data_IF_934803416493
#
_entry.id   IF_934803416493
#
_cell.length_a   1.000
_cell.length_b   1.000
_cell.length_c   1.000
_cell.angle_alpha   90.00
_cell.angle_beta   90.00
_cell.angle_gamma   90.00
#
_symmetry.space_group_name_H-M   'P 1'
#
loop_
_entity.id
_entity.type
_entity.pdbx_description
1 polymer ?
#
# COMPACT_ATOMS: atom_id res chain seq x y z
N UNK A 1 -24.55 -43.89 18.15
CA UNK A 1 -23.67 -42.86 19.22
C UNK A 1 -23.74 -42.07 20.09
N UNK A 2 -23.92 -42.37 21.46
CA UNK A 2 -24.77 -41.66 22.02
C UNK A 2 -23.77 -40.32 23.38
N UNK A 3 -23.78 -39.61 23.27
CA UNK A 3 -23.13 -38.48 23.91
C UNK A 3 -23.36 -39.14 25.51
N UNK A 4 -22.16 -38.88 26.64
CA UNK A 4 -22.22 -37.95 27.93
C UNK A 4 -21.02 -37.56 28.37
N UNK A 5 -21.43 -36.39 29.19
CA UNK A 5 -20.10 -35.76 29.53
C UNK A 5 -19.50 -36.30 31.24
N UNK A 6 -17.79 -35.57 31.86
CA UNK A 6 -17.96 -35.65 33.01
C UNK A 6 -18.23 -34.76 33.88
N UNK A 7 -19.44 -34.58 34.21
CA UNK A 7 -19.31 -33.86 35.37
C UNK A 7 -19.56 -34.56 36.73
N UNK A 8 -18.71 -34.04 37.93
CA UNK A 8 -19.42 -33.80 38.95
C UNK A 8 -17.88 -33.47 39.54
N UNK A 9 -17.77 -32.62 40.54
CA UNK A 9 -18.46 -31.71 41.89
C UNK A 9 -17.50 -32.78 43.61
N UNK A 10 -16.94 -31.66 44.30
CA UNK A 10 -17.26 -30.41 45.07
C UNK A 10 -16.25 -30.28 46.12
N UNK A 11 -15.60 -29.06 46.30
CA UNK A 11 -15.05 -28.65 47.56
C UNK A 11 -14.35 -29.68 48.54
N UNK A 12 -13.20 -28.97 49.49
CA UNK A 12 -13.45 -28.51 50.74
C UNK A 12 -11.67 -27.78 50.94
N UNK A 13 -12.41 -26.26 51.55
CA UNK A 13 -11.31 -26.04 52.32
C UNK A 13 -11.60 -25.89 53.65
N UNK A 14 -10.86 -25.65 54.77
CA UNK A 14 -9.14 -25.63 55.02
C UNK A 14 -9.21 -25.49 56.29
N UNK A 15 -7.40 -25.92 56.69
CA UNK A 15 -6.94 -25.74 57.94
C UNK A 15 -5.57 -25.05 58.35
N UNK A 16 -5.20 -24.17 59.00
CA UNK A 16 -4.08 -23.13 59.37
C UNK A 16 -3.87 -24.03 60.07
N UNK A 17 -2.23 -24.15 59.84
CA UNK A 17 -1.32 -24.20 61.00
C UNK A 17 0.04 -23.82 60.31
N UNK A 18 -0.02 -22.19 61.46
CA UNK A 18 1.69 -21.97 61.61
C UNK A 18 2.38 -22.02 62.60
N UNK A 19 3.76 -21.94 61.85
CA UNK A 19 4.83 -21.62 62.77
C UNK A 19 6.03 -22.39 62.11
N UNK A 20 7.45 -22.02 62.06
CA UNK A 20 8.43 -21.72 62.71
C UNK A 20 9.85 -21.13 61.59
N UNK A 21 9.91 -19.80 61.67
CA UNK A 21 11.34 -19.37 61.15
C UNK A 21 12.34 -20.42 61.12
N UNK A 22 13.57 -20.57 60.39
CA UNK A 22 14.57 -20.50 59.96
C UNK A 22 14.85 -19.52 59.01
N UNK A 23 16.09 -18.89 58.89
CA UNK A 23 16.51 -17.81 58.32
C UNK A 23 18.15 -18.94 57.77
N UNK A 24 18.22 -18.39 56.09
CA UNK A 24 19.26 -18.54 55.74
C UNK A 24 20.07 -17.67 55.11
N UNK A 25 21.69 -17.38 55.37
CA UNK A 25 22.38 -16.06 55.11
C UNK A 25 22.19 -15.50 53.81
N UNK A 26 22.97 -14.42 53.91
CA UNK A 26 22.33 -13.44 52.06
C UNK A 26 23.45 -14.36 51.19
N UNK A 27 22.60 -14.89 50.32
CA UNK A 27 23.84 -15.07 48.90
C UNK A 27 23.94 -14.29 48.15
N UNK A 28 25.52 -14.16 48.07
CA UNK A 28 25.99 -13.27 46.94
C UNK A 28 25.22 -12.59 46.05
N UNK A 29 25.48 -11.72 45.69
CA UNK A 29 25.30 -10.97 44.40
C UNK A 29 26.14 -11.29 43.23
N UNK A 30 24.91 -12.47 42.61
CA UNK A 30 25.01 -12.45 41.09
C UNK A 30 25.57 -10.98 40.00
N UNK A 31 26.78 -11.02 39.84
CA UNK A 31 27.25 -10.18 39.14
C UNK A 31 26.65 -10.87 38.02
N UNK A 32 26.54 -9.74 36.86
CA UNK A 32 25.87 -9.99 35.28
C UNK A 32 26.89 -10.85 34.72
N UNK A 33 26.77 -12.24 34.41
CA UNK A 33 27.73 -12.44 33.35
C UNK A 33 27.28 -12.19 32.12
N UNK A 34 28.57 -11.98 31.28
CA UNK A 34 28.09 -11.17 29.91
C UNK A 34 27.60 -12.19 29.03
N UNK A 35 25.98 -12.10 28.42
CA UNK A 35 25.85 -13.05 27.80
C UNK A 35 26.56 -13.00 26.92
N UNK A 36 26.59 -14.42 26.59
CA UNK A 36 26.96 -14.96 25.45
C UNK A 36 26.56 -14.78 23.75
N UNK A 37 27.29 -13.90 22.77
CA UNK A 37 26.13 -13.80 21.74
C UNK A 37 25.73 -14.50 20.89
N UNK A 38 24.22 -14.60 21.01
CA UNK A 38 23.02 -15.36 20.88
C UNK A 38 23.86 -15.41 19.16
N UNK A 39 23.37 -16.94 18.46
CA UNK A 39 23.61 -17.51 17.38
C UNK A 39 22.93 -16.48 16.27
N UNK A 40 23.16 -16.03 15.14
CA UNK A 40 22.33 -15.75 14.39
C UNK A 40 21.01 -16.41 13.83
N UNK A 41 21.20 -17.86 13.47
CA UNK A 41 19.89 -18.88 13.89
C UNK A 41 18.90 -18.77 14.90
N UNK A 42 19.08 -18.13 16.09
CA UNK A 42 18.05 -18.15 16.88
C UNK A 42 17.51 -16.82 16.68
N UNK A 43 18.53 -15.75 16.15
CA UNK A 43 17.84 -14.14 15.81
C UNK A 43 16.62 -14.17 14.61
N UNK A 44 16.61 -15.60 13.89
CA UNK A 44 15.81 -15.26 12.46
C UNK A 44 14.43 -15.42 13.10
N UNK A 45 13.82 -16.27 13.44
CA UNK A 45 12.77 -16.29 13.99
C UNK A 45 11.80 -15.23 14.86
N UNK A 46 13.29 -14.28 15.56
CA UNK A 46 12.28 -12.75 16.28
C UNK A 46 12.31 -11.80 15.28
N UNK A 47 12.96 -11.82 14.29
CA UNK A 47 13.26 -11.20 13.41
C UNK A 47 11.78 -11.26 12.41
N UNK A 48 11.39 -12.61 12.15
CA UNK A 48 9.83 -12.58 11.51
C UNK A 48 9.03 -12.25 12.62
N UNK A 49 9.13 -12.51 13.74
CA UNK A 49 7.37 -12.06 14.46
C UNK A 49 7.73 -10.59 14.46
N UNK A 50 9.01 -10.00 14.27
CA UNK A 50 9.07 -8.62 13.84
C UNK A 50 8.43 -7.82 13.10
N UNK A 51 9.00 -8.45 11.86
CA UNK A 51 8.17 -8.30 10.45
C UNK A 51 6.23 -8.41 10.62
N UNK A 52 6.08 -9.60 10.78
CA UNK A 52 4.93 -9.89 11.29
C UNK A 52 4.24 -8.85 12.13
N UNK A 53 4.45 -8.36 13.26
CA UNK A 53 3.74 -7.43 13.90
C UNK A 53 3.99 -5.76 12.99
N UNK A 54 4.55 -5.63 12.19
CA UNK A 54 4.93 -4.34 11.55
C UNK A 54 4.03 -4.46 10.34
N UNK A 55 3.74 -5.60 9.51
CA UNK A 55 3.14 -6.07 8.78
C UNK A 55 1.48 -5.94 9.08
N UNK A 56 1.00 -6.61 10.20
CA UNK A 56 -0.19 -6.58 10.81
C UNK A 56 -0.56 -5.19 11.34
N UNK A 57 0.85 -4.29 11.73
CA UNK A 57 0.02 -2.62 11.97
C UNK A 57 -0.35 -1.64 10.62
N UNK A 58 0.59 -1.85 9.62
CA UNK A 58 0.41 -1.21 8.21
C UNK A 58 -0.66 -1.80 7.99
N UNK A 59 -1.45 -3.34 7.77
CA UNK A 59 -2.27 -3.91 7.29
C UNK A 59 -3.91 -3.52 8.35
N UNK A 60 -3.64 -3.31 9.37
CA UNK A 60 -5.19 -3.04 10.18
C UNK A 60 -5.23 -1.66 9.88
N UNK A 61 -4.15 -0.85 9.64
CA UNK A 61 -4.34 0.98 9.18
C UNK A 61 -5.06 0.99 7.74
N UNK A 62 -4.68 0.00 6.99
CA UNK A 62 -5.35 0.02 5.67
C UNK A 62 -6.62 -0.62 5.44
N UNK A 63 -6.64 -1.58 6.11
CA UNK A 63 -8.21 -2.09 6.09
C UNK A 63 -8.88 -1.13 7.18
N UNK A 64 -8.58 -0.61 7.76
CA UNK A 64 -9.25 0.31 8.42
C UNK A 64 -9.73 1.81 7.29
N UNK A 65 -8.99 2.52 6.88
CA UNK A 65 -9.31 3.29 5.78
C UNK A 65 -10.26 3.16 5.29
N UNK A 66 -9.75 1.87 4.29
CA UNK A 66 -10.87 1.23 3.25
C UNK A 66 -12.19 0.94 3.89
N UNK A 67 -12.28 0.04 4.98
CA UNK A 67 -13.76 0.24 5.29
C UNK A 67 -14.23 1.25 5.87
N UNK A 68 -13.87 2.31 6.40
CA UNK A 68 -14.21 3.78 6.62
C UNK A 68 -14.91 4.51 5.50
N UNK A 69 -14.11 4.19 4.38
CA UNK A 69 -14.34 4.84 3.05
C UNK A 69 -15.47 4.35 2.46
N UNK A 70 -15.44 2.77 2.74
CA UNK A 70 -16.83 1.82 2.31
C UNK A 70 -17.82 2.40 2.97
N UNK A 71 -17.54 2.39 4.13
CA UNK A 71 -18.94 2.66 5.21
C UNK A 71 -19.22 4.17 4.56
N UNK A 72 -18.38 4.93 4.77
CA UNK A 72 -18.64 6.87 4.38
C UNK A 72 -19.97 6.63 2.74
N UNK A 73 -19.51 5.75 1.59
CA UNK A 73 -20.39 5.86 0.39
C UNK A 73 -21.75 4.82 0.94
N UNK A 74 -21.32 3.98 1.93
CA UNK A 74 -22.68 3.57 1.96
C UNK A 74 -23.52 4.30 2.93
N UNK A 75 -23.68 4.72 4.32
CA UNK A 75 -23.80 5.68 4.87
C UNK A 75 -24.86 7.01 3.66
N UNK A 76 -24.29 7.50 3.11
CA UNK A 76 -23.97 8.69 1.87
C UNK A 76 -25.28 7.83 0.71
N UNK A 77 -24.98 6.64 0.55
CA UNK A 77 -26.24 5.83 -0.59
C UNK A 77 -27.25 5.59 -0.15
N UNK A 78 -27.45 5.72 1.67
CA UNK A 78 -28.67 5.41 1.94
C UNK A 78 -29.47 6.70 2.52
N UNK A 79 -28.85 7.47 3.01
CA UNK A 79 -28.73 9.31 2.92
C UNK A 79 -29.90 9.60 1.79
N UNK A 80 -29.09 9.32 0.63
CA UNK A 80 -30.14 10.06 -0.62
C UNK A 80 -30.90 8.68 -1.26
N UNK A 81 -30.97 7.78 -0.53
CA UNK A 81 -32.19 6.61 -1.02
C UNK A 81 -33.34 7.21 -1.67
N UNK A 82 -34.22 7.21 -2.62
CA UNK A 82 -35.13 7.63 -2.90
C UNK A 82 -36.67 7.78 -1.73
N UNK A 83 -36.78 6.04 -0.96
CA UNK A 83 -37.54 6.03 0.14
C UNK A 83 -37.12 7.01 1.22
N UNK A 84 -36.16 7.43 1.59
CA UNK A 84 -35.20 8.31 2.56
C UNK A 84 -35.84 9.83 2.47
N UNK A 85 -35.49 10.22 0.92
CA UNK A 85 -35.68 11.44 0.58
C UNK A 85 -37.02 11.81 0.30
N UNK A 86 -38.51 10.70 -0.15
CA UNK A 86 -39.53 11.19 -0.08
C UNK A 86 -39.91 11.20 1.39
N UNK A 87 -39.91 10.39 2.27
CA UNK A 87 -40.43 10.60 3.56
C UNK A 87 -39.52 11.77 4.51
N UNK A 88 -38.33 12.39 4.02
CA UNK A 88 -38.18 14.07 4.52
C UNK A 88 -38.40 15.24 3.64
N UNK A 89 -39.02 14.51 2.65
CA UNK A 89 -40.01 15.70 2.05
C UNK A 89 -41.56 15.72 2.28
N UNK A 90 -41.78 14.69 2.71
CA UNK A 90 -43.67 14.17 3.44
C UNK A 90 -43.51 14.65 4.82
N UNK A 91 -42.46 15.18 5.92
CA UNK A 91 -42.39 14.79 7.03
C UNK A 91 -42.54 13.83 7.76
N UNK A 92 -42.74 12.37 7.12
CA UNK A 92 -42.57 11.09 7.75
C UNK A 92 -41.34 10.44 8.10
N UNK A 93 -40.17 11.65 7.95
CA UNK A 93 -38.50 11.44 7.94
C UNK A 93 -38.41 10.93 9.55
N UNK A 94 -38.11 9.63 9.84
CA UNK A 94 -37.43 8.74 10.86
C UNK A 94 -36.12 9.49 11.54
N UNK A 95 -36.39 11.03 11.29
CA UNK A 95 -35.08 12.36 11.92
C UNK A 95 -34.89 11.58 13.44
N UNK A 96 -36.19 10.68 13.97
CA UNK A 96 -36.33 10.46 15.82
C UNK A 96 -35.22 9.28 15.68
N UNK A 97 -35.06 8.43 15.11
CA UNK A 97 -34.03 7.04 15.49
C UNK A 97 -32.92 6.78 14.12
N UNK A 98 -32.08 7.86 14.15
CA UNK A 98 -30.88 7.82 13.32
C UNK A 98 -30.23 7.63 14.56
N UNK A 99 -29.50 6.20 14.91
CA UNK A 99 -28.78 5.74 15.66
C UNK A 99 -27.60 6.84 16.04
N UNK A 100 -27.01 7.73 17.44
CA UNK A 100 -26.02 8.73 17.74
C UNK A 100 -25.00 8.07 17.27
N UNK A 101 -24.70 6.72 17.30
CA UNK A 101 -23.15 6.19 15.82
C UNK A 101 -23.10 6.86 15.02
N UNK A 102 -24.34 6.78 13.98
CA UNK A 102 -24.31 7.13 12.84
C UNK A 102 -24.43 8.56 12.27
N UNK A 103 -25.16 9.33 13.11
CA UNK A 103 -24.89 10.48 13.57
C UNK A 103 -23.42 11.29 13.85
N UNK A 104 -23.37 10.50 14.49
CA UNK A 104 -21.57 10.66 14.71
C UNK A 104 -20.36 10.50 13.73
N UNK A 105 -20.85 9.28 12.71
CA UNK A 105 -20.01 8.97 11.35
C UNK A 105 -20.10 9.98 10.45
N UNK A 106 -21.60 10.62 9.99
CA UNK A 106 -21.41 11.52 8.91
C UNK A 106 -21.35 12.97 9.82
N UNK A 107 -21.26 13.35 10.70
CA UNK A 107 -20.19 14.89 11.72
C UNK A 107 -19.31 14.20 11.05
N UNK A 108 -18.12 12.80 11.53
CA UNK A 108 -17.21 12.63 11.01
C UNK A 108 -16.46 13.23 9.93
N UNK A 109 -17.56 12.22 8.87
CA UNK A 109 -17.29 12.28 7.56
C UNK A 109 -17.32 13.72 6.65
N UNK A 110 -18.05 14.45 7.06
CA UNK A 110 -18.17 15.73 6.67
C UNK A 110 -17.25 17.04 7.16
N UNK A 111 -17.10 16.63 8.39
CA UNK A 111 -15.40 17.23 8.85
C UNK A 111 -14.61 17.30 8.23
N UNK A 112 -13.87 15.72 7.63
CA UNK A 112 -13.30 15.16 6.75
C UNK A 112 -12.86 16.33 5.80
N UNK A 113 -14.34 16.31 5.43
CA UNK A 113 -14.24 17.16 3.87
C UNK A 113 -14.34 19.01 4.12
N UNK A 114 -14.57 18.70 5.55
CA UNK A 114 -14.13 20.93 5.48
C UNK A 114 -13.23 21.06 5.75
N UNK A 115 -12.10 19.77 6.22
CA UNK A 115 -10.92 20.24 6.85
C UNK A 115 -10.13 20.16 5.75
N UNK A 116 -9.85 19.25 4.26
CA UNK A 116 -9.41 19.18 3.46
C UNK A 116 -9.99 20.74 2.53
N UNK A 117 -10.90 21.24 2.73
CA UNK A 117 -11.09 22.31 1.67
C UNK A 117 -9.95 23.63 2.39
N UNK A 118 -10.74 23.65 4.16
CA UNK A 118 -9.94 24.77 4.20
C UNK A 118 -8.29 24.57 3.76
N UNK A 119 -8.31 23.47 4.02
CA UNK A 119 -6.29 22.71 4.36
C UNK A 119 -6.01 23.46 2.37
N UNK A 120 -6.92 23.51 1.54
CA UNK A 120 -6.92 24.09 0.13
C UNK A 120 -6.68 25.78 0.17
N UNK A 121 -7.93 26.11 0.55
CA UNK A 121 -8.15 27.45 0.56
C UNK A 121 -6.60 28.11 1.23
N UNK A 122 -6.22 27.76 2.18
CA UNK A 122 -4.80 28.40 2.93
C UNK A 122 -3.48 27.54 2.00
N UNK A 123 -3.88 26.94 1.68
CA UNK A 123 -2.72 26.67 0.41
C UNK A 123 -2.54 27.16 -1.14
N UNK A 124 -3.86 27.76 -1.06
CA UNK A 124 -4.21 28.61 -2.47
C UNK A 124 -3.98 29.96 -2.02
N UNK A 125 -3.86 30.96 -0.62
CA UNK A 125 -3.73 32.00 -0.20
C UNK A 125 -2.21 32.44 -0.44
N UNK A 126 -1.57 31.00 0.18
CA UNK A 126 0.13 31.49 0.17
C UNK A 126 0.79 31.45 -0.73
N UNK A 127 -0.01 31.22 -1.96
CA UNK A 127 0.86 31.30 -2.80
C UNK A 127 0.83 32.86 -3.90
N UNK A 128 -0.09 34.17 -3.17
CA UNK A 128 -0.32 35.09 -3.66
C UNK A 128 1.05 36.04 -3.62
N UNK A 129 2.36 36.22 -4.10
CA UNK A 129 3.54 36.58 -3.64
C UNK A 129 4.45 36.62 -4.92
N UNK A 130 4.36 36.49 -6.22
CA UNK A 130 5.40 36.78 -7.30
C UNK A 130 4.44 36.26 -8.73
N UNK A 131 5.05 38.16 -9.60
CA UNK A 131 3.92 38.05 -10.30
C UNK A 131 4.68 36.76 -11.30
N UNK A 132 3.48 36.40 -12.38
CA UNK A 132 4.26 35.26 -13.25
C UNK A 132 2.40 34.70 -13.36
N UNK A 133 1.82 35.21 -14.79
CA UNK A 133 0.74 34.63 -14.64
C UNK A 133 0.79 33.20 -15.44
N UNK A 134 0.54 31.84 -14.21
CA UNK A 134 0.35 31.08 -14.43
C UNK A 134 -0.90 30.43 -14.02
N UNK A 135 -1.31 29.88 -15.60
CA UNK A 135 -2.62 29.02 -16.11
C UNK A 135 -3.23 28.30 -15.20
N UNK A 136 -4.49 28.53 -14.89
CA UNK A 136 -5.21 27.83 -14.70
C UNK A 136 -5.36 27.48 -12.86
N UNK A 137 -6.00 28.06 -12.04
CA UNK A 137 -6.55 27.68 -10.61
C UNK A 137 -7.67 26.20 -11.02
N UNK A 138 -6.82 25.23 -11.09
CA UNK A 138 -7.77 24.38 -11.25
C UNK A 138 -9.04 23.92 -9.85
N UNK A 139 -9.55 24.68 -10.01
CA UNK A 139 -10.91 24.11 -8.23
C UNK A 139 -10.61 22.71 -8.26
N UNK A 140 -10.28 22.35 -7.29
CA UNK A 140 -10.40 20.80 -7.11
C UNK A 140 -11.57 20.30 -7.21
N UNK A 141 -11.96 18.82 -7.45
CA UNK A 141 -13.22 18.18 -7.83
C UNK A 141 -12.95 17.62 -7.12
N UNK A 142 -13.95 17.24 -6.13
CA UNK A 142 -14.82 16.65 -5.40
C UNK A 142 -14.55 15.34 -5.65
N UNK A 143 -14.36 14.03 -4.55
CA UNK A 143 -13.98 12.93 -5.13
C UNK A 143 -12.70 12.47 -5.34
N UNK A 144 -11.64 13.58 -5.98
CA UNK A 144 -10.76 13.26 -6.17
C UNK A 144 -9.64 13.15 -5.25
N UNK A 145 -9.74 13.17 -3.97
CA UNK A 145 -9.19 12.60 -2.60
C UNK A 145 -8.84 11.08 -2.44
N UNK A 146 -7.51 11.12 -2.18
CA UNK A 146 -7.27 9.87 -1.29
C UNK A 146 -7.89 8.97 -0.21
N UNK A 147 -8.65 9.67 0.68
CA UNK A 147 -9.08 9.96 1.68
C UNK A 147 -8.31 9.12 3.04
N UNK A 148 -6.77 9.41 2.69
CA UNK A 148 -6.11 9.21 3.96
C UNK A 148 -6.39 9.80 5.38
N UNK A 149 -6.88 10.50 5.66
CA UNK A 149 -6.76 11.30 7.02
C UNK A 149 -6.83 10.48 8.05
N UNK A 150 -6.11 10.68 9.17
CA UNK A 150 -6.33 9.89 10.36
C UNK A 150 -6.43 10.90 11.22
N UNK A 151 -7.08 10.39 12.27
CA UNK A 151 -7.15 11.02 13.47
C UNK A 151 -6.38 11.40 14.42
N UNK A 152 -5.78 12.28 15.32
CA UNK A 152 -4.63 12.36 15.95
C UNK A 152 -4.59 11.53 16.62
N UNK A 153 -5.69 10.74 17.93
CA UNK A 153 -6.09 9.73 17.96
C UNK A 153 -5.28 8.31 17.77
N UNK A 154 -5.54 7.68 16.10
CA UNK A 154 -5.56 6.61 15.44
C UNK A 154 -3.82 7.26 15.29
N UNK A 155 -3.42 8.37 14.41
CA UNK A 155 -2.24 8.49 14.62
C UNK A 155 -0.82 8.27 15.73
N UNK A 156 -1.16 8.86 16.84
CA UNK A 156 -0.60 8.37 17.81
C UNK A 156 -0.72 7.08 18.56
N UNK A 157 -1.61 6.61 18.67
CA UNK A 157 -1.80 4.92 18.35
C UNK A 157 -0.85 4.38 17.29
N UNK A 158 -0.64 4.29 16.53
CA UNK A 158 -0.50 4.01 15.15
C UNK A 158 2.02 4.29 15.51
N UNK A 159 1.61 5.42 16.04
CA UNK A 159 2.93 5.77 16.46
C UNK A 159 3.57 4.86 17.78
N UNK A 160 2.73 5.13 18.82
CA UNK A 160 3.11 4.29 19.82
C UNK A 160 3.76 2.84 19.92
N UNK A 161 2.80 2.07 19.00
CA UNK A 161 2.97 0.97 18.25
C UNK A 161 4.32 0.38 17.38
N UNK A 162 4.50 1.12 17.04
CA UNK A 162 5.88 1.36 15.69
C UNK A 162 6.59 1.42 16.75
N UNK A 163 6.81 2.77 17.84
CA UNK A 163 8.07 2.76 18.63
C UNK A 163 8.30 1.44 19.59
N UNK A 164 7.07 1.31 20.24
CA UNK A 164 7.14 -0.53 20.53
C UNK A 164 7.87 -1.35 20.43
N UNK A 165 7.50 -1.29 18.84
CA UNK A 165 8.09 -2.45 18.07
C UNK A 165 9.70 -2.10 17.71
N UNK A 166 9.93 -0.73 17.79
CA UNK A 166 11.02 -0.31 17.27
C UNK A 166 12.00 -0.44 18.66
N UNK A 167 12.05 -0.20 19.96
CA UNK A 167 12.30 -0.94 21.06
C UNK A 167 12.79 -2.58 21.37
N UNK A 168 11.65 -3.01 20.91
CA UNK A 168 11.83 -4.46 20.93
C UNK A 168 12.84 -5.11 19.36
N UNK A 169 13.00 -4.21 18.92
CA UNK A 169 13.62 -4.53 17.48
C UNK A 169 15.26 -3.85 17.67
N UNK A 170 15.39 -2.93 18.50
CA UNK A 170 17.15 -2.78 19.06
C UNK A 170 17.33 -3.50 20.05
N UNK A 171 16.39 -3.95 21.41
CA UNK A 171 16.85 -5.22 22.24
C UNK A 171 17.60 -6.29 21.70
N UNK A 172 16.53 -7.00 20.64
CA UNK A 172 16.76 -8.25 20.16
C UNK A 172 18.64 -8.22 19.36
N UNK A 173 18.76 -7.39 19.07
CA UNK A 173 20.13 -6.65 18.20
C UNK A 173 20.94 -6.94 19.27
N UNK A 174 20.89 -5.95 20.54
CA UNK A 174 22.03 -5.84 21.33
C UNK A 174 22.73 -6.50 21.89
N UNK A 175 22.36 -7.64 21.90
CA UNK A 175 23.12 -9.01 22.15
C UNK A 175 23.91 -9.77 21.37
N UNK A 176 24.14 -9.37 20.05
CA UNK A 176 24.49 -10.00 19.00
C UNK A 176 25.89 -9.16 18.72
N UNK A 177 26.68 -9.81 18.98
CA UNK A 177 28.80 -9.65 18.80
C UNK A 177 28.39 -9.01 17.47
N UNK A 178 29.11 -7.51 17.18
CA UNK A 178 29.60 -6.90 16.58
C UNK A 178 29.68 -7.48 14.97
N UNK A 179 31.04 -7.97 15.30
CA UNK A 179 31.51 -8.99 14.01
C UNK A 179 30.38 -9.29 13.09
N UNK A 180 29.03 -10.21 13.80
CA UNK A 180 28.57 -11.34 12.85
C UNK A 180 26.80 -10.24 12.89
N UNK A 181 27.09 -8.75 13.70
CA UNK A 181 25.49 -8.32 13.72
C UNK A 181 25.21 -7.04 12.65
N UNK A 182 26.73 -6.94 11.42
CA UNK A 182 26.44 -6.05 10.11
C UNK A 182 26.73 -6.94 8.95
N UNK A 183 26.10 -6.39 7.97
CA UNK A 183 26.72 -7.22 7.01
C UNK A 183 28.00 -6.83 6.62
N UNK A 184 28.52 -5.59 6.99
CA UNK A 184 30.12 -5.35 6.05
C UNK A 184 31.30 -6.54 6.74
N UNK A 185 31.29 -6.94 8.20
CA UNK A 185 31.83 -7.63 9.31
C UNK A 185 31.90 -9.02 8.18
N UNK A 186 29.98 -9.58 7.48
CA UNK A 186 30.12 -11.04 7.58
C UNK A 186 30.58 -11.13 6.10
N UNK A 187 29.95 -10.29 5.12
CA UNK A 187 30.34 -10.05 3.65
C UNK A 187 32.45 -10.20 3.77
N UNK A 188 33.05 -9.23 4.48
CA UNK A 188 34.35 -9.83 4.77
C UNK A 188 35.39 -10.75 5.33
N UNK A 189 34.34 -11.62 6.40
CA UNK A 189 34.36 -12.72 6.52
C UNK A 189 34.52 -14.15 5.10
N UNK A 190 33.25 -13.57 4.35
CA UNK A 190 32.99 -14.52 3.32
C UNK A 190 33.96 -14.47 2.10
N UNK A 191 34.59 -12.88 2.04
CA UNK A 191 35.92 -12.39 0.40
C UNK A 191 37.02 -12.97 0.90
N UNK A 192 37.12 -12.48 2.47
CA UNK A 192 38.55 -13.45 2.97
C UNK A 192 38.73 -15.31 2.44
N UNK A 193 37.50 -15.87 2.99
CA UNK A 193 37.37 -17.08 2.70
C UNK A 193 37.51 -17.48 1.30
N UNK A 194 36.79 -17.09 0.50
CA UNK A 194 37.09 -16.88 -1.12
C UNK A 194 38.42 -16.57 -1.56
N UNK A 195 39.02 -15.76 -0.94
CA UNK A 195 39.80 -14.99 -1.48
C UNK A 195 41.13 -16.49 -1.16
N UNK A 196 41.30 -16.63 0.07
CA UNK A 196 42.49 -17.65 0.41
C UNK A 196 42.37 -18.97 0.06
N UNK A 197 40.94 -19.39 0.24
CA UNK A 197 40.61 -20.61 0.31
C UNK A 197 39.50 -20.84 -0.91
N UNK A 198 39.88 -21.18 -2.03
CA UNK A 198 38.39 -20.87 -3.14
C UNK A 198 38.37 -22.00 -3.48
N UNK A 199 38.60 -23.19 -3.45
CA UNK A 199 38.91 -24.59 -3.47
C UNK A 199 37.08 -25.18 -2.41
N UNK A 200 37.67 -24.74 -0.98
CA UNK A 200 36.65 -24.95 -0.15
C UNK A 200 35.53 -24.12 -0.06
N UNK A 201 35.71 -22.96 -0.35
CA UNK A 201 34.73 -22.38 -0.75
C UNK A 201 33.80 -22.78 -1.69
N UNK A 202 34.17 -22.97 -2.55
CA UNK A 202 33.09 -23.91 -4.01
C UNK A 202 32.71 -25.08 -3.29
N UNK A 203 33.31 -25.64 -2.32
CA UNK A 203 33.00 -26.92 -2.54
C UNK A 203 31.91 -26.63 -1.02
N UNK A 204 31.53 -25.79 0.00
CA UNK A 204 30.56 -25.83 0.79
C UNK A 204 29.42 -24.94 -0.26
N UNK A 205 29.40 -24.47 -1.12
CA UNK A 205 28.52 -23.79 -2.24
C UNK A 205 28.56 -22.76 -1.70
N UNK A 206 29.16 -21.70 -1.04
CA UNK A 206 28.99 -20.73 -0.50
C UNK A 206 28.26 -19.49 -1.29
N UNK A 207 28.59 -19.56 -2.53
CA UNK A 207 27.75 -18.69 -3.24
C UNK A 207 26.58 -18.74 -3.52
N UNK A 208 25.76 -20.15 -3.28
CA UNK A 208 24.30 -20.01 -3.40
C UNK A 208 23.52 -19.98 -2.29
N UNK A 209 24.55 -19.67 -1.28
CA UNK A 209 23.71 -19.75 0.38
C UNK A 209 24.27 -18.28 0.77
N UNK A 210 25.06 -18.03 0.43
CA UNK A 210 25.27 -15.98 0.92
C UNK A 210 23.89 -15.57 1.15
N UNK A 211 23.22 -15.26 -0.10
CA UNK A 211 22.18 -14.70 -0.30
C UNK A 211 20.78 -15.01 0.84
N UNK A 212 21.00 -15.98 1.27
CA UNK A 212 19.96 -16.50 2.95
C UNK A 212 20.98 -16.15 3.80
N UNK A 213 22.32 -15.68 3.71
CA UNK A 213 22.99 -15.86 5.08
C UNK A 213 22.82 -13.95 5.20
N UNK A 214 22.82 -13.91 4.42
CA UNK A 214 23.00 -12.10 4.08
C UNK A 214 21.11 -11.32 4.94
N UNK A 215 20.22 -12.00 3.83
CA UNK A 215 18.91 -11.82 3.50
C UNK A 215 18.36 -11.11 5.07
N UNK A 216 18.46 -11.76 6.38
CA UNK A 216 18.35 -11.63 7.43
C UNK A 216 18.60 -10.20 7.85
N UNK A 217 19.74 -9.59 7.24
CA UNK A 217 20.59 -8.53 7.96
C UNK A 217 19.77 -7.27 7.27
N UNK A 218 19.76 -7.61 5.56
CA UNK A 218 19.05 -6.16 4.82
C UNK A 218 17.51 -6.56 5.29
N UNK A 219 16.93 -7.48 5.65
CA UNK A 219 15.48 -7.60 5.81
C UNK A 219 15.07 -6.72 7.25
N UNK A 220 16.01 -6.73 8.06
CA UNK A 220 16.33 -5.95 9.60
C UNK A 220 16.28 -4.41 9.30
N UNK A 221 17.28 -4.40 8.33
CA UNK A 221 17.51 -2.45 7.93
C UNK A 221 16.49 -1.94 7.45
N UNK A 222 15.85 -2.90 6.43
CA UNK A 222 14.30 -2.73 5.92
C UNK A 222 13.06 -2.86 6.63
N UNK A 223 13.13 -3.28 7.87
CA UNK A 223 12.29 -4.20 8.61
C UNK A 223 10.82 -2.57 8.74
N UNK A 224 11.16 -1.34 9.04
CA UNK A 224 10.02 -0.16 8.84
C UNK A 224 9.74 0.64 7.66
N UNK A 225 10.75 0.25 6.57
CA UNK A 225 10.23 0.74 5.26
C UNK A 225 9.20 0.18 4.67
N UNK A 226 8.64 1.19 4.28
CA UNK A 226 7.18 0.71 3.36
C UNK A 226 6.75 1.27 2.27
N UNK A 227 7.16 0.36 0.78
CA UNK A 227 7.16 1.00 -0.42
C UNK A 227 5.83 1.61 -0.99
N UNK A 228 4.89 1.55 0.07
CA UNK A 228 3.47 2.55 -0.35
C UNK A 228 3.27 3.73 0.20
N UNK A 229 4.36 4.36 1.24
CA UNK A 229 4.13 5.50 1.58
C UNK A 229 5.64 6.21 1.59
N UNK A 230 7.06 5.37 1.50
CA UNK A 230 8.08 5.52 1.34
C UNK A 230 8.80 5.19 -0.01
N UNK A 231 9.62 6.21 -1.06
CA UNK A 231 9.95 6.08 -1.89
C UNK A 231 11.31 5.40 -1.79
N UNK A 232 12.04 4.64 -2.54
CA UNK A 232 13.00 4.11 -2.22
C UNK A 232 13.89 4.48 -2.03
N UNK A 233 14.68 5.01 -0.93
CA UNK A 233 16.14 5.50 -0.99
C UNK A 233 17.47 5.52 -1.91
N UNK A 234 18.06 6.14 -2.62
CA UNK A 234 19.26 6.07 -2.83
C UNK A 234 19.64 3.95 -2.63
N UNK A 235 19.76 3.34 -3.63
CA UNK A 235 19.97 1.74 -2.42
C UNK A 235 21.85 2.28 -2.09
N UNK A 236 22.66 2.89 -3.62
CA UNK A 236 23.58 3.23 -3.37
C UNK A 236 24.16 4.26 -2.00
N UNK A 237 23.72 4.73 -1.56
CA UNK A 237 23.30 5.50 -0.11
C UNK A 237 23.82 4.57 0.97
N UNK A 238 23.33 3.10 1.22
CA UNK A 238 22.84 2.32 2.10
C UNK A 238 24.37 1.61 2.48
N UNK A 239 25.06 1.60 3.25
CA UNK A 239 26.28 1.20 3.64
C UNK A 239 25.93 -1.11 3.40
N UNK A 240 25.05 -0.93 3.84
CA UNK A 240 24.69 -2.76 3.16
C UNK A 240 25.10 -3.20 1.87
N UNK A 241 24.58 -2.32 1.22
CA UNK A 241 24.30 -2.45 -0.38
C UNK A 241 25.53 -1.90 -1.14
N UNK A 242 26.22 -0.69 -0.70
CA UNK A 242 27.80 -1.24 -0.98
C UNK A 242 28.93 -2.18 -0.46
N UNK A 243 28.68 -2.42 0.63
CA UNK A 243 29.50 -4.53 0.95
C UNK A 243 28.94 -4.75 -0.04
N UNK A 244 27.64 -5.23 -0.42
CA UNK A 244 27.66 -6.55 -1.31
C UNK A 244 27.94 -6.11 -2.77
N UNK A 245 27.86 -4.56 -3.20
CA UNK A 245 28.10 -4.20 -4.61
C UNK A 245 29.36 -4.51 -4.33
N UNK A 246 30.80 -4.45 -3.71
CA UNK A 246 32.00 -4.31 -3.98
C UNK A 246 32.47 -5.78 -3.24
N UNK A 247 31.49 -6.84 -3.33
CA UNK A 247 31.66 -7.99 -2.53
C UNK A 247 32.67 -8.99 -3.63
N UNK A 248 33.69 -9.40 -3.03
CA UNK A 248 34.86 -10.15 -3.69
C UNK A 248 35.50 -9.66 -5.02
N UNK A 249 35.21 -8.01 -5.13
CA UNK A 249 35.68 -7.36 -6.13
C UNK A 249 37.34 -7.12 -5.78
N UNK A 250 38.18 -7.31 -6.60
CA UNK A 250 39.57 -6.92 -6.76
C UNK A 250 40.28 -5.79 -7.54
N UNK A 251 41.35 -5.31 -7.69
CA UNK A 251 42.01 -4.14 -8.21
C UNK A 251 42.34 -4.86 -9.87
N UNK A 252 42.17 -6.16 -10.39
CA UNK A 252 42.46 -6.66 -11.30
C UNK A 252 41.93 -7.56 -12.16
N UNK A 253 40.08 -7.42 -11.37
CA UNK A 253 39.45 -7.73 -12.03
C UNK A 253 39.20 -7.60 -13.49
N UNK A 254 38.75 -8.48 -14.59
CA UNK A 254 38.32 -8.27 -15.87
C UNK A 254 36.52 -8.54 -16.08
N UNK A 255 36.30 -8.29 -17.02
CA UNK A 255 34.72 -8.55 -17.50
C UNK A 255 34.79 -10.01 -17.35
N UNK A 256 35.54 -10.53 -18.32
CA UNK A 256 35.35 -12.36 -18.16
C UNK A 256 35.78 -12.96 -17.29
N UNK A 257 36.58 -12.17 -15.80
CA UNK A 257 36.45 -12.75 -14.66
C UNK A 257 35.28 -12.50 -14.17
N UNK A 258 34.01 -11.61 -14.32
CA UNK A 258 33.04 -11.02 -13.44
C UNK A 258 32.25 -11.90 -13.90
N UNK A 259 31.99 -12.16 -15.17
CA UNK A 259 31.00 -13.19 -16.14
C UNK A 259 31.40 -14.38 -15.61
N UNK A 260 32.55 -14.83 -14.96
CA UNK A 260 32.80 -16.44 -14.28
C UNK A 260 32.08 -16.25 -13.01
N UNK A 261 32.33 -15.69 -12.25
CA UNK A 261 32.00 -15.48 -10.93
C UNK A 261 30.90 -15.64 -10.54
N UNK A 262 30.30 -16.63 -9.60
CA UNK A 262 29.13 -17.13 -9.47
C UNK A 262 28.26 -16.06 -8.38
N UNK A 263 29.42 -15.48 -7.73
CA UNK A 263 28.89 -14.44 -6.57
C UNK A 263 28.17 -13.07 -7.17
N UNK A 264 28.76 -12.99 -8.04
CA UNK A 264 27.94 -11.10 -9.26
C UNK A 264 26.44 -11.02 -8.82
N UNK A 265 25.79 -12.43 -9.17
CA UNK A 265 24.61 -12.31 -8.89
C UNK A 265 23.95 -12.04 -7.31
N UNK A 266 24.87 -11.87 -6.48
CA UNK A 266 24.65 -11.87 -4.64
C UNK A 266 23.52 -10.62 -4.93
N UNK A 267 24.08 -9.63 -5.15
CA UNK A 267 23.06 -8.03 -5.06
C UNK A 267 22.29 -8.45 -5.46
N UNK A 268 22.15 -8.63 -6.91
CA UNK A 268 20.41 -8.99 -7.73
C UNK A 268 19.72 -9.75 -7.21
N UNK A 269 20.01 -11.25 -6.46
CA UNK A 269 19.32 -12.15 -5.42
C UNK A 269 19.05 -11.66 -4.30
N UNK A 270 19.78 -10.73 -3.88
CA UNK A 270 19.37 -10.16 -2.30
C UNK A 270 18.16 -8.89 -2.54
N UNK A 271 18.21 -8.48 -3.97
CA UNK A 271 17.22 -7.14 -4.01
C UNK A 271 15.76 -7.76 -4.74
N UNK A 272 16.42 -9.14 -5.05
CA UNK A 272 15.30 -10.14 -5.60
C UNK A 272 14.38 -11.05 -4.59
N UNK A 273 15.04 -11.48 -3.75
CA UNK A 273 14.78 -12.23 -2.69
C UNK A 273 14.33 -11.45 -1.13
N UNK A 274 14.85 -10.31 -1.13
CA UNK A 274 14.44 -9.20 0.34
C UNK A 274 13.39 -8.41 -0.19
N UNK A 275 14.12 -7.56 -0.96
CA UNK A 275 13.11 -5.99 -1.50
C UNK A 275 11.87 -6.33 -2.00
N UNK A 276 11.53 -7.57 -3.17
CA UNK A 276 10.65 -7.78 -3.71
C UNK A 276 9.86 -8.39 -3.27
N UNK A 277 10.46 -9.34 -2.00
CA UNK A 277 9.46 -10.16 -1.33
C UNK A 277 8.76 -9.31 -0.32
N UNK A 278 9.59 -7.91 -0.02
CA UNK A 278 9.20 -7.37 0.67
C UNK A 278 7.81 -6.50 0.48
N UNK A 279 8.07 -6.02 -1.27
CA UNK A 279 6.90 -5.09 -2.13
C UNK A 279 5.69 -5.97 -1.87
N UNK A 280 6.00 -7.43 -2.47
CA UNK A 280 5.11 -8.38 -2.41
C UNK A 280 4.00 -8.78 -1.39
N UNK A 281 4.58 -8.61 -0.36
CA UNK A 281 3.86 -8.80 0.94
C UNK A 281 2.86 -7.39 1.44
N UNK A 282 3.59 -6.60 1.61
CA UNK A 282 2.89 -5.40 1.95
C UNK A 282 1.58 -5.36 0.83
N UNK A 283 1.93 -4.77 -0.60
CA UNK A 283 0.41 -5.27 -1.98
C UNK A 283 -0.44 -5.84 -1.33
N UNK A 284 0.03 -7.23 -1.05
CA UNK A 284 -0.85 -7.85 -0.55
C UNK A 284 -1.76 -7.48 0.38
N UNK A 285 -1.02 -6.90 1.25
CA UNK A 285 -1.74 -6.70 2.97
C UNK A 285 -2.47 -5.66 2.65
N UNK A 286 -1.65 -4.00 2.15
CA UNK A 286 -2.24 -2.80 2.33
C UNK A 286 -2.23 -1.86 0.66
N UNK A 287 -2.09 -2.23 -0.45
CA UNK A 287 -2.09 -1.35 -0.81
C UNK A 287 -3.57 -1.02 -1.53
N UNK A 288 -3.83 0.07 -1.62
CA UNK A 288 -5.00 0.69 -1.61
C UNK A 288 -5.10 1.62 -3.26
N UNK A 289 -5.72 1.09 -4.04
CA UNK A 289 -5.68 1.56 -5.81
C UNK A 289 -6.60 2.55 -6.12
N UNK A 290 -7.32 2.97 -5.20
CA UNK A 290 -8.04 4.57 -4.89
C UNK A 290 -6.60 5.68 -4.28
N UNK A 291 -5.64 4.68 -3.93
CA UNK A 291 -4.80 5.94 -3.53
C UNK A 291 -3.96 6.55 -4.54
N UNK A 292 -4.04 8.09 -4.38
CA UNK A 292 -2.43 7.97 -6.11
C UNK A 292 -1.22 7.89 -5.88
N UNK A 293 -1.27 8.35 -4.15
CA UNK A 293 -0.17 8.90 -3.30
C UNK A 293 0.53 7.62 -3.57
N UNK A 294 0.41 6.38 -3.03
CA UNK A 294 0.56 5.47 -3.17
C UNK A 294 0.73 4.04 -3.96
N UNK A 295 -0.65 4.52 -4.99
CA UNK A 295 0.00 4.37 -6.53
C UNK A 295 1.28 4.55 -7.31
N UNK A 296 1.92 5.80 -7.10
CA UNK A 296 2.48 6.95 -8.27
C UNK A 296 4.23 6.41 -7.18
N UNK A 297 4.15 6.07 -6.00
CA UNK A 297 5.31 5.85 -5.24
C UNK A 297 5.55 4.18 -5.53
N UNK A 298 4.19 3.33 -5.26
CA UNK A 298 4.85 1.54 -5.31
C UNK A 298 5.06 1.95 -7.06
N UNK A 299 5.05 2.46 -8.12
CA UNK A 299 5.25 2.79 -9.54
C UNK A 299 6.55 3.07 -9.67
N UNK A 300 6.49 4.32 -9.21
CA UNK A 300 8.20 4.44 -8.99
C UNK A 300 9.38 3.83 -8.43
N UNK A 301 9.13 3.03 -7.34
CA UNK A 301 9.93 2.09 -6.52
C UNK A 301 10.01 1.09 -7.36
N UNK A 302 9.09 0.32 -8.01
CA UNK A 302 9.41 -0.97 -9.19
C UNK A 302 10.20 -0.08 -10.57
N UNK A 303 9.60 0.67 -10.69
CA UNK A 303 10.93 1.41 -12.10
C UNK A 303 12.03 1.76 -11.84
N UNK A 304 12.17 2.02 -10.58
CA UNK A 304 13.51 1.94 -10.14
C UNK A 304 14.21 0.89 -10.39
N UNK A 305 13.48 0.12 -9.30
CA UNK A 305 14.36 -1.48 -9.42
C UNK A 305 14.24 -1.96 -10.75
N UNK A 306 13.35 -2.31 -11.70
CA UNK A 306 13.45 -2.64 -12.95
C UNK A 306 14.83 -2.37 -13.88
N UNK A 307 15.31 -1.03 -13.69
CA UNK A 307 16.15 -0.09 -14.26
C UNK A 307 17.52 -0.26 -13.82
N UNK A 308 17.83 0.04 -12.44
CA UNK A 308 19.07 -0.86 -11.60
C UNK A 308 19.13 -1.99 -12.03
N UNK A 309 18.50 -3.01 -12.03
CA UNK A 309 18.54 -4.54 -12.11
C UNK A 309 17.56 -5.18 -13.11
N UNK A 310 18.49 -5.37 -14.21
CA UNK A 310 18.26 -5.95 -15.74
C UNK A 310 17.65 -7.33 -15.62
N UNK A 311 18.18 -7.80 -13.84
CA UNK A 311 18.06 -9.54 -13.99
C UNK A 311 16.76 -9.79 -13.58
N UNK A 312 15.58 -8.61 -13.10
CA UNK A 312 14.29 -8.60 -13.08
C UNK A 312 13.72 -8.51 -13.87
N UNK A 313 13.26 -9.38 -14.82
CA UNK A 313 13.13 -9.71 -15.97
C UNK A 313 11.71 -10.23 -15.73
N UNK A 314 10.63 -10.80 -16.80
CA UNK A 314 9.68 -11.61 -16.89
C UNK A 314 9.65 -13.16 -16.30
N UNK A 315 10.80 -13.80 -16.20
CA UNK A 315 11.14 -14.86 -15.34
C UNK A 315 11.11 -14.96 -13.99
N UNK A 316 11.25 -13.98 -13.52
CA UNK A 316 11.20 -13.37 -12.22
C UNK A 316 9.98 -13.68 -11.74
N UNK A 317 10.12 -15.01 -11.08
CA UNK A 317 8.64 -15.39 -10.16
C UNK A 317 8.14 -14.57 -9.30
N UNK A 318 9.40 -13.80 -8.02
CA UNK A 318 8.91 -13.14 -7.24
C UNK A 318 8.20 -11.48 -7.78
N UNK A 319 8.83 -11.21 -8.84
CA UNK A 319 8.41 -9.78 -9.45
C UNK A 319 7.15 -10.25 -9.88
N UNK A 320 6.68 -11.53 -10.81
CA UNK A 320 5.40 -11.57 -11.20
C UNK A 320 4.44 -11.73 -9.96
N UNK A 321 4.16 -12.69 -9.18
CA UNK A 321 4.09 -12.21 -7.76
C UNK A 321 3.54 -10.66 -7.25
N UNK A 322 4.11 -9.95 -7.38
CA UNK A 322 4.06 -8.51 -6.93
C UNK A 322 2.89 -8.18 -7.94
N UNK A 323 3.24 -8.65 -9.27
CA UNK A 323 2.72 -7.71 -9.93
C UNK A 323 0.96 -8.34 -10.01
N UNK A 324 0.92 -9.82 -10.27
CA UNK A 324 -0.30 -10.38 -9.73
C UNK A 324 -1.29 -9.64 -8.51
N UNK A 325 -0.03 -9.78 -7.52
CA UNK A 325 -1.10 -9.08 -6.65
C UNK A 325 -1.63 -7.85 -6.12
N UNK A 326 -0.48 -6.86 -7.50
CA UNK A 326 -0.99 -5.62 -7.64
C UNK A 326 -2.52 -5.75 -8.98
N UNK A 327 -2.34 -6.66 -9.49
CA UNK A 327 -3.90 -6.90 -10.18
C UNK A 327 -4.71 -7.39 -10.04
N UNK A 328 -4.44 -8.24 -8.42
CA UNK A 328 -5.75 -8.88 -7.47
C UNK A 328 -6.47 -7.67 -6.74
N UNK A 329 -5.72 -6.55 -6.55
CA UNK A 329 -5.80 -5.32 -5.74
C UNK A 329 -6.83 -4.34 -6.85
N UNK A 330 -5.89 -3.76 -7.54
CA UNK A 330 -6.62 -3.15 -8.77
C UNK A 330 -8.97 -3.58 -9.19
N UNK A 331 -8.50 -4.86 -9.39
CA UNK A 331 -9.55 -5.59 -9.50
C UNK A 331 -10.83 -5.03 -8.12
N UNK A 332 -10.05 -6.10 -7.31
CA UNK A 332 -10.77 -5.74 -5.72
C UNK A 332 -11.35 -4.46 -5.85
N UNK A 333 -10.48 -3.44 -6.47
CA UNK A 333 -10.84 -2.11 -5.83
C UNK A 333 -12.01 -1.73 -6.97
N UNK A 334 -11.77 -2.10 -8.58
CA UNK A 334 -13.32 -2.09 -9.27
C UNK A 334 -14.36 -2.26 -8.98
N UNK A 335 -14.55 -3.86 -8.36
CA UNK A 335 -15.81 -4.65 -7.87
C UNK A 335 -16.23 -4.09 -6.86
N UNK A 336 -15.55 -3.62 -5.50
CA UNK A 336 -16.01 -3.59 -3.99
C UNK A 336 -16.21 -2.16 -4.15
N UNK A 337 -15.49 -1.50 -4.29
CA UNK A 337 -15.11 0.09 -4.39
C UNK A 337 -15.97 1.06 -4.98
N UNK A 338 -16.14 1.07 -6.25
CA UNK A 338 -16.84 1.64 -7.16
C UNK A 338 -18.25 1.62 -7.46
N UNK A 339 -19.17 2.80 -6.57
CA UNK A 339 -20.20 2.51 -6.40
C UNK A 339 -21.02 4.20 -6.89
N UNK A 340 -21.63 4.16 -8.65
CA UNK A 340 -22.36 5.26 -9.29
C UNK A 340 -23.47 5.24 -9.03
N UNK A 341 -24.48 5.98 -8.70
CA UNK A 341 -25.92 6.08 -8.09
C UNK A 341 -26.42 6.52 -9.12
N UNK A 342 -26.76 5.49 -10.64
CA UNK A 342 -27.36 5.77 -11.79
C UNK A 342 -28.72 5.90 -11.69
N UNK A 343 -29.86 5.76 -10.51
CA UNK A 343 -31.05 5.75 -10.70
C UNK A 343 -31.96 6.83 -9.77
N UNK A 344 -30.52 7.68 -9.31
CA UNK A 344 -31.22 9.09 -9.26
C UNK A 344 -31.36 9.98 -10.58
N UNK A 345 -32.84 10.17 -10.29
CA UNK A 345 -33.84 10.68 -11.85
C UNK A 345 -33.37 12.34 -12.03
N UNK A 346 -32.73 12.55 -10.97
CA UNK A 346 -31.96 14.25 -10.79
C UNK A 346 -30.92 14.38 -10.26
N UNK A 347 -30.19 14.58 -11.46
CA UNK A 347 -28.98 15.00 -11.52
C UNK A 347 -28.42 16.17 -11.64
N UNK A 348 -29.19 17.04 -11.83
CA UNK A 348 -29.03 18.47 -11.79
C UNK A 348 -29.27 19.29 -10.67
N UNK A 349 -30.12 18.89 -9.66
CA UNK A 349 -29.94 20.24 -8.53
C UNK A 349 -29.88 19.05 -7.24
N UNK A 350 -28.79 20.05 -6.44
CA UNK A 350 -29.12 19.10 -5.29
C UNK A 350 -28.32 18.22 -4.22
N UNK A 351 -28.50 17.83 -3.08
CA UNK A 351 -27.48 17.16 -2.82
C UNK A 351 -27.26 15.72 -3.18
N UNK A 352 -28.26 15.32 -4.24
CA UNK A 352 -27.95 13.80 -4.79
C UNK A 352 -26.96 14.29 -5.85
N UNK A 353 -27.12 15.23 -6.46
CA UNK A 353 -26.18 15.63 -7.89
C UNK A 353 -24.58 15.27 -7.04
N UNK A 354 -24.56 16.16 -5.81
CA UNK A 354 -23.18 16.01 -5.74
C UNK A 354 -22.42 14.49 -5.42
N UNK A 355 -23.29 14.40 -4.25
CA UNK A 355 -22.82 12.38 -4.44
C UNK A 355 -22.39 11.73 -5.39
N UNK A 356 -23.44 11.63 -6.31
CA UNK A 356 -23.28 11.39 -7.91
C UNK A 356 -22.00 12.20 -8.32
N UNK A 357 -21.90 13.21 -8.64
CA UNK A 357 -20.83 13.92 -8.73
C UNK A 357 -19.55 13.15 -8.78
N UNK A 358 -19.20 13.34 -7.08
CA UNK A 358 -18.22 12.47 -6.37
C UNK A 358 -17.63 11.26 -6.50
N UNK A 359 -18.72 10.41 -6.90
CA UNK A 359 -18.80 9.05 -6.94
C UNK A 359 -17.91 9.23 -8.42
N UNK A 360 -18.48 9.43 -9.54
CA UNK A 360 -18.09 9.57 -10.84
C UNK A 360 -16.53 10.21 -10.61
N UNK A 361 -16.28 11.29 -10.32
CA UNK A 361 -14.84 11.71 -10.28
C UNK A 361 -14.00 10.80 -9.25
N UNK A 362 -14.23 10.01 -8.44
CA UNK A 362 -14.06 8.75 -7.46
C UNK A 362 -13.20 7.51 -8.44
N UNK A 363 -14.02 7.39 -9.02
CA UNK A 363 -14.15 6.32 -10.48
C UNK A 363 -13.09 6.62 -11.75
N UNK A 364 -13.14 7.84 -11.72
CA UNK A 364 -11.99 8.45 -12.95
C UNK A 364 -10.46 8.62 -12.32
N UNK A 365 -10.50 8.80 -10.95
CA UNK A 365 -9.56 8.69 -10.15
C UNK A 365 -8.78 7.49 -10.24
N UNK A 366 -9.98 6.24 -9.93
CA UNK A 366 -9.44 5.10 -9.95
C UNK A 366 -9.00 4.32 -11.15
N UNK A 367 -10.10 4.97 -11.99
CA UNK A 367 -9.18 4.87 -13.69
C UNK A 367 -7.65 5.18 -14.19
N UNK A 368 -7.08 6.44 -13.66
CA UNK A 368 -6.29 7.16 -13.18
C UNK A 368 -5.05 6.36 -13.01
N UNK A 369 -5.72 5.64 -11.72
CA UNK A 369 -4.48 5.33 -11.10
C UNK A 369 -4.15 3.69 -12.01
N UNK A 370 -5.47 3.40 -12.30
CA UNK A 370 -5.41 2.02 -13.11
C UNK A 370 -4.30 1.96 -14.34
N UNK A 371 -4.77 3.17 -15.04
CA UNK A 371 -4.00 3.23 -16.25
C UNK A 371 -2.23 3.79 -15.84
N UNK A 372 -1.98 4.26 -15.14
CA UNK A 372 -0.65 4.22 -14.68
C UNK A 372 0.27 3.65 -14.69
N UNK A 373 -0.41 1.99 -14.58
CA UNK A 373 0.46 0.96 -14.37
C UNK A 373 1.53 0.36 -15.91
N UNK A 374 0.48 1.05 -16.47
CA UNK A 374 0.81 0.82 -18.04
C UNK A 374 2.61 1.19 -17.94
N UNK A 375 3.44 0.15 -18.84
CA UNK A 375 4.44 0.31 -18.67
C UNK A 375 5.17 -0.96 -17.54
N UNK A 376 4.21 -1.28 -16.93
CA UNK A 376 5.06 -2.28 -15.68
C UNK A 376 3.79 -3.99 -16.07
N UNK A 377 2.35 -3.12 -15.97
CA UNK A 377 1.28 -4.76 -16.55
C UNK A 377 1.40 -4.33 -18.16
N UNK A 378 1.13 -5.41 -18.41
CA UNK A 378 0.46 -5.53 -19.72
C UNK A 378 -0.97 -4.78 -20.20
N UNK A 379 -0.61 -3.92 -21.74
CA UNK A 379 -1.58 -3.06 -22.06
C UNK A 379 -2.70 -4.46 -21.68
N UNK A 380 -3.02 -5.68 -22.22
CA UNK A 380 -4.23 -6.38 -22.14
C UNK A 380 -4.94 -6.18 -20.66
N UNK A 381 -4.01 -6.46 -20.03
CA UNK A 381 -4.59 -6.68 -18.21
C UNK A 381 -5.13 -5.11 -18.14
N UNK A 382 -4.52 -4.00 -18.29
CA UNK A 382 -4.70 -2.68 -18.29
C UNK A 382 -5.93 -2.61 -18.79
N UNK A 383 -6.43 -2.68 -19.90
CA UNK A 383 -7.48 -2.37 -20.77
C UNK A 383 -8.49 -2.96 -20.40
N UNK A 384 -8.35 -4.69 -19.81
CA UNK A 384 -9.44 -5.41 -19.40
C UNK A 384 -10.35 -4.63 -18.12
N UNK A 385 -9.16 -4.24 -17.12
CA UNK A 385 -9.44 -3.80 -15.51
C UNK A 385 -9.83 -2.35 -15.62
N UNK A 386 -9.24 -1.31 -16.20
CA UNK A 386 -9.68 0.40 -16.54
C UNK A 386 -10.92 0.62 -17.47
N UNK A 387 -10.43 -0.33 -19.10
CA UNK A 387 -11.72 -0.22 -20.10
C UNK A 387 -12.88 -0.61 -19.86
N UNK A 388 -12.40 -2.09 -19.96
CA UNK A 388 -13.72 -3.03 -19.74
C UNK A 388 -14.91 -3.30 -18.70
N UNK A 389 -14.03 -3.02 -17.66
CA UNK A 389 -14.42 -3.48 -15.88
C UNK A 389 -15.24 -2.25 -15.32
N UNK A 390 -13.93 -1.13 -15.72
CA UNK A 390 -14.21 0.57 -15.25
C UNK A 390 -15.15 1.56 -16.39
N UNK A 391 -14.58 1.51 -17.56
CA UNK A 391 -15.15 2.59 -17.72
C UNK A 391 -16.57 2.38 -19.06
N UNK A 392 -16.40 1.22 -19.56
CA UNK A 392 -17.64 0.76 -20.11
C UNK A 392 -18.90 0.25 -19.10
N UNK A 393 -18.40 -0.27 -17.99
CA UNK A 393 -19.33 -1.06 -17.09
C UNK A 393 -19.89 0.13 -16.25
N UNK A 394 -19.42 1.28 -15.90
CA UNK A 394 -19.83 2.29 -14.47
C UNK A 394 -19.66 3.53 -15.27
N UNK A 395 -18.62 4.12 -15.26
CA UNK A 395 -18.48 5.83 -16.02
C UNK A 395 -19.30 5.70 -17.64
N UNK A 396 -19.63 4.90 -18.66
CA UNK A 396 -20.23 5.39 -19.70
C UNK A 396 -21.62 5.04 -19.03
N UNK A 397 -21.85 4.20 -18.42
CA UNK A 397 -24.13 4.53 -17.88
C UNK A 397 -24.25 5.87 -17.07
N UNK A 398 -22.94 6.46 -16.20
CA UNK A 398 -22.64 7.77 -15.48
C UNK A 398 -22.82 8.98 -16.59
N UNK A 399 -22.36 8.55 -17.64
CA UNK A 399 -22.14 9.63 -18.68
C UNK A 399 -23.43 9.92 -19.13
N UNK A 400 -24.35 8.94 -19.47
CA UNK A 400 -25.85 9.20 -19.90
C UNK A 400 -26.28 9.69 -18.60
N UNK A 401 -26.34 10.30 -17.88
CA UNK A 401 -27.51 10.61 -16.86
C UNK A 401 -27.31 12.02 -16.69
N UNK A 402 -25.93 12.28 -17.27
CA UNK A 402 -26.04 14.17 -17.18
C UNK A 402 -26.80 13.77 -18.52
N UNK A 403 -27.75 15.02 -18.05
CA UNK A 403 -28.88 15.95 -19.24
C UNK A 403 -28.35 16.84 -19.84
N UNK A 404 -27.94 17.97 -19.21
CA UNK A 404 -26.93 19.19 -20.28
C UNK A 404 -25.47 18.30 -20.65
N UNK A 405 -25.83 18.56 -21.86
CA UNK A 405 -24.46 18.23 -22.83
C UNK A 405 -23.46 18.98 -22.43
N UNK A 406 -23.26 20.17 -21.94
CA UNK A 406 -21.95 20.42 -21.54
C UNK A 406 -21.32 19.91 -20.65
N UNK A 407 -21.90 20.02 -19.70
CA UNK A 407 -21.44 19.22 -18.75
C UNK A 407 -20.95 18.00 -18.67
N UNK A 408 -21.76 17.18 -19.45
CA UNK A 408 -21.43 15.62 -20.28
C UNK A 408 -20.15 15.54 -21.16
N UNK A 409 -19.66 16.83 -21.87
CA UNK A 409 -18.35 17.05 -22.26
C UNK A 409 -17.29 17.46 -21.02
N UNK A 410 -17.73 18.38 -20.35
CA UNK A 410 -16.77 18.33 -19.51
C UNK A 410 -16.08 16.61 -18.44
N UNK A 411 -17.22 15.91 -18.62
CA UNK A 411 -16.80 14.72 -17.70
C UNK A 411 -16.17 13.40 -18.88
N UNK A 412 -16.79 13.55 -20.09
CA UNK A 412 -15.88 12.88 -21.22
C UNK A 412 -13.98 13.91 -21.06
N UNK A 413 -14.02 15.41 -21.19
CA UNK A 413 -12.98 15.59 -21.11
C UNK A 413 -11.89 14.81 -19.92
N UNK A 414 -12.31 15.20 -18.82
CA UNK A 414 -11.79 14.42 -17.60
C UNK A 414 -11.74 13.01 -17.58
N UNK A 415 -12.08 11.80 -18.33
CA UNK A 415 -12.22 10.88 -18.69
C UNK A 415 -10.55 10.68 -19.77
N UNK A 416 -10.96 11.82 -20.63
CA UNK A 416 -9.82 11.76 -21.41
C UNK A 416 -8.74 12.07 -21.18
N UNK A 417 -8.59 12.58 -20.44
CA UNK A 417 -6.66 13.57 -20.04
C UNK A 417 -6.54 12.34 -18.72
N UNK A 418 -7.15 11.31 -18.34
CA UNK A 418 -6.83 9.62 -17.83
C UNK A 418 -6.29 9.14 -18.87
N UNK A 419 -6.72 9.06 -19.86
CA UNK A 419 -5.77 8.11 -20.38
C UNK A 419 -5.11 7.90 -21.53
N UNK A 420 -3.71 7.44 -21.28
CA UNK A 420 -2.67 7.25 -22.49
C UNK A 420 -3.12 8.17 -23.97
N UNK A 421 -2.59 8.96 -24.14
CA UNK A 421 -2.79 9.52 -25.77
C UNK A 421 -2.54 8.77 -26.93
N UNK A 422 -1.73 7.79 -26.68
CA UNK A 422 -1.55 6.62 -27.51
C UNK A 422 -3.07 6.13 -27.83
N UNK A 423 -3.82 5.66 -26.73
CA UNK A 423 -4.84 5.22 -26.66
C UNK A 423 -5.59 5.63 -27.73
N UNK A 424 -5.76 6.68 -27.66
CA UNK A 424 -6.87 7.98 -28.20
C UNK A 424 -6.67 8.19 -29.72
N UNK A 425 -5.84 7.86 -30.51
CA UNK A 425 -5.24 7.75 -31.53
C UNK A 425 -6.08 6.95 -32.35
N UNK A 426 -6.66 7.42 -33.95
CA UNK A 426 -7.47 6.66 -34.38
C UNK A 426 -6.95 5.11 -35.25
N UNK A 427 -5.50 5.04 -34.97
CA UNK A 427 -5.13 3.74 -35.15
C UNK A 427 -4.61 3.04 -34.42
N UNK A 428 -5.09 3.34 -32.93
CA UNK A 428 -4.35 2.64 -31.55
C UNK A 428 -4.95 1.08 -31.75
N UNK A 429 -5.61 0.92 -32.38
CA UNK A 429 -6.73 -0.75 -32.20
C UNK A 429 -7.49 -1.04 -30.86
N UNK A 430 -7.61 -0.66 -29.92
CA UNK A 430 -8.39 -0.54 -28.79
C UNK A 430 -9.71 -0.72 -29.13
N UNK A 431 -10.07 -1.69 -29.45
CA UNK A 431 -11.88 -1.54 -29.81
C UNK A 431 -12.71 -1.71 -28.56
N UNK A 432 -12.24 -1.70 -27.57
CA UNK A 432 -12.96 -1.46 -26.44
C UNK A 432 -13.18 0.14 -25.94
N UNK A 433 -12.20 0.86 -26.42
CA UNK A 433 -12.83 1.92 -26.69
C UNK A 433 -13.67 2.79 -27.13
N UNK A 434 -14.22 1.77 -28.37
CA UNK A 434 -15.45 2.29 -29.67
C UNK A 434 -16.79 2.59 -28.63
N UNK A 435 -16.79 1.48 -27.68
CA UNK A 435 -18.22 2.71 -26.71
C UNK A 435 -18.11 3.83 -26.01
N UNK A 436 -16.96 4.36 -25.61
CA UNK A 436 -16.40 5.88 -24.88
C UNK A 436 -16.58 6.61 -26.13
N UNK A 437 -15.93 6.32 -27.74
CA UNK A 437 -15.74 7.21 -28.36
C UNK A 437 -17.35 7.35 -29.09
N UNK A 438 -18.13 6.68 -29.50
CA UNK A 438 -19.54 6.28 -29.48
C UNK A 438 -20.26 7.53 -28.60
N UNK A 439 -19.81 7.08 -27.49
CA UNK A 439 -20.52 8.35 -26.40
C UNK A 439 -20.46 10.00 -26.76
N UNK A 440 -18.84 10.05 -27.01
CA UNK A 440 -18.16 11.09 -26.97
C UNK A 440 -19.10 11.86 -28.03
N UNK A 441 -19.29 11.10 -29.25
CA UNK A 441 -19.71 11.46 -30.70
C UNK A 441 -21.46 12.09 -30.42
N UNK A 442 -22.09 11.47 -29.51
CA UNK A 442 -23.28 11.87 -29.17
C UNK A 442 -23.21 12.91 -28.73
N UNK A 443 -22.65 12.99 -27.51
CA UNK A 443 -23.02 14.08 -26.61
C UNK A 443 -22.47 15.18 -27.72
N UNK A 444 -21.30 15.15 -28.60
CA UNK A 444 -21.28 16.13 -29.47
C UNK A 444 -21.90 16.84 -30.08
N UNK A 445 -22.47 15.78 -31.19
CA UNK A 445 -23.78 16.08 -31.77
C UNK A 445 -24.62 17.08 -30.95
N UNK A 446 -25.29 16.71 -30.04
CA UNK A 446 -25.90 16.92 -28.53
C UNK A 446 -25.84 18.83 -28.63
N UNK A 447 -24.57 18.87 -28.58
CA UNK A 447 -23.95 20.06 -28.38
C UNK A 447 -24.27 21.27 -29.83
N UNK A 448 -24.03 20.79 -30.60
CA UNK A 448 -23.71 20.76 -31.99
C UNK A 448 -25.21 21.17 -32.23
N UNK A 449 -26.17 20.93 -31.99
CA UNK A 449 -27.82 21.05 -32.05
C UNK A 449 -28.48 21.83 -31.34
N UNK A 450 -28.10 22.71 -29.99
CA UNK A 450 -27.97 23.19 -28.69
C UNK A 450 -27.22 24.94 -29.26
N UNK A 451 -26.26 24.53 -29.99
CA UNK A 451 -25.78 25.62 -30.52
C UNK A 451 -26.36 26.85 -32.11
#
# INVERSE_FOLDING_TARGET
MKYEPWSTIIQTEPKTNKKKKKNPKPTNFLIPTPSTPRPLSQQIPVLVGLEQRILALVERQAAGLIARRRQDVKDQAEEMSPANLSNKILGLGNARNLSEELTRRIAEREGRRIRRMRAREKAGEGGGGGGGQSQGQQHHIEGMSSDEEVTEAESSAFRLQRETIESDARIVFEDVNEEFSLVECVVAKFARWKKFEPDQYGDAYVSLCLCKILGPFVRFKLLFWNPLTQPLKSLEEERWYRSLLLYGLTSSETEESLVRDPDVMLLPKVVEKVILTKIEVIVKAAYNPLSTSQTVCLIGTLSKLLQDFPTLDGDCKILNCVLEATVDRLRTAVDDDVFIPIYMNDVESGRTSLFFQRQFASAIKLLGNIVRWQGLLSNDIVIQIGIDSLLNRYLILGLRTFTDPLVAAEKCKMISNVLPRSWLNSNSGISQLEMFIRQVRQITEKLKNAS
#
